data_IF_567624767572
#
_entry.id   IF_567624767572
#
_cell.length_a   1.000
_cell.length_b   1.000
_cell.length_c   1.000
_cell.angle_alpha   90.00
_cell.angle_beta   90.00
_cell.angle_gamma   90.00
#
_symmetry.space_group_name_H-M   'P 1'
#
loop_
_entity.id
_entity.type
_entity.pdbx_description
1 polymer ?
#
# COMPACT_ATOMS: atom_id res chain seq x y z
N UNK A 1 -18.38 -8.92 -20.93
CA UNK A 1 -17.15 -8.22 -20.19
C UNK A 1 -15.97 -8.47 -20.20
N UNK A 2 -15.96 -7.22 -20.17
CA UNK A 2 -14.49 -6.38 -20.89
C UNK A 2 -13.80 -7.01 -19.59
N UNK A 3 -12.54 -7.93 -19.95
CA UNK A 3 -11.35 -8.23 -19.10
C UNK A 3 -10.35 -6.95 -19.20
N UNK A 4 -10.41 -6.32 -18.23
CA UNK A 4 -9.95 -5.38 -18.10
C UNK A 4 -8.80 -5.90 -17.09
N UNK A 5 -7.44 -6.43 -17.87
CA UNK A 5 -6.55 -6.63 -16.78
C UNK A 5 -5.81 -5.39 -16.37
N UNK A 6 -6.48 -5.27 -14.78
CA UNK A 6 -6.15 -3.95 -14.23
C UNK A 6 -4.60 -3.86 -14.06
N UNK A 7 -4.18 -2.41 -14.42
CA UNK A 7 -2.84 -1.86 -14.76
C UNK A 7 -2.28 -1.87 -13.34
N UNK A 8 -2.32 -3.04 -12.19
CA UNK A 8 -1.83 -2.98 -10.73
C UNK A 8 -0.31 -3.29 -10.93
N UNK A 9 0.05 -3.38 -12.25
CA UNK A 9 1.86 -4.29 -12.64
C UNK A 9 2.43 -2.66 -11.83
N UNK A 10 2.71 -1.98 -11.52
CA UNK A 10 3.14 -0.43 -11.56
C UNK A 10 3.30 -0.34 -10.47
N UNK A 11 3.08 -0.66 -9.30
CA UNK A 11 3.44 -0.68 -7.81
C UNK A 11 4.81 -1.09 -7.01
N UNK A 12 5.78 -0.30 -7.99
CA UNK A 12 7.51 -0.68 -7.95
C UNK A 12 7.88 -0.03 -6.43
N UNK A 13 7.77 -1.02 -5.75
CA UNK A 13 8.44 -0.47 -4.38
C UNK A 13 9.73 -0.94 -4.27
N UNK A 14 10.56 -0.22 -5.00
CA UNK A 14 11.68 -0.14 -4.70
C UNK A 14 12.87 0.32 -3.99
N UNK A 15 13.42 -0.15 -3.24
CA UNK A 15 14.59 0.09 -3.04
C UNK A 15 16.17 -1.22 -2.16
N UNK A 16 17.07 -0.64 -2.26
CA UNK A 16 17.96 -1.62 -2.01
C UNK A 16 18.84 -1.36 -0.56
N UNK A 17 18.66 -2.48 -0.37
CA UNK A 17 19.06 -2.41 0.95
C UNK A 17 20.69 -1.94 2.20
N UNK A 18 20.02 -0.95 3.38
CA UNK A 18 20.86 -0.42 3.93
C UNK A 18 20.35 0.39 4.94
N UNK A 19 20.29 -0.71 6.07
CA UNK A 19 19.17 0.50 7.34
C UNK A 19 19.78 1.59 8.20
N UNK A 20 19.22 2.60 7.98
CA UNK A 20 18.95 3.93 8.76
C UNK A 20 17.74 4.79 8.84
N UNK A 21 17.65 4.95 9.54
CA UNK A 21 16.38 5.79 9.48
C UNK A 21 15.80 6.69 8.61
N UNK A 22 16.45 7.16 7.72
CA UNK A 22 16.23 7.69 6.18
C UNK A 22 15.45 7.12 5.85
N UNK A 23 15.37 5.53 5.71
CA UNK A 23 14.60 4.82 4.81
C UNK A 23 12.86 4.40 5.36
N UNK A 24 13.15 4.49 6.48
CA UNK A 24 11.78 4.91 7.37
C UNK A 24 11.21 5.71 6.84
N UNK A 25 11.64 6.67 6.58
CA UNK A 25 10.58 8.06 6.04
C UNK A 25 10.58 8.15 4.65
N UNK A 26 11.70 7.21 3.81
CA UNK A 26 11.12 6.97 2.63
C UNK A 26 10.62 5.90 1.88
N UNK A 27 10.27 4.90 3.08
CA UNK A 27 9.77 3.83 2.44
C UNK A 27 7.88 4.15 3.60
N UNK A 28 7.84 4.74 4.07
CA UNK A 28 6.60 5.11 4.55
C UNK A 28 5.95 6.03 3.41
N UNK A 29 6.81 7.18 2.76
CA UNK A 29 6.47 8.28 1.55
C UNK A 29 5.68 7.06 0.83
N UNK A 30 6.74 6.00 -0.33
CA UNK A 30 6.37 5.33 -0.75
C UNK A 30 4.89 4.78 -0.89
N UNK A 31 4.53 4.12 0.87
CA UNK A 31 3.50 3.46 0.59
C UNK A 31 2.19 4.83 0.87
N UNK A 32 2.46 5.78 1.29
CA UNK A 32 1.55 7.14 1.20
C UNK A 32 1.05 7.30 0.04
N UNK A 33 2.04 7.63 -0.66
CA UNK A 33 1.96 7.74 -2.39
C UNK A 33 1.19 6.45 -3.26
N UNK A 34 0.97 5.13 -3.19
CA UNK A 34 -0.22 4.02 -3.14
C UNK A 34 -1.46 4.34 -2.59
N UNK A 35 -1.69 5.48 -1.90
CA UNK A 35 -3.00 5.63 -1.50
C UNK A 35 -4.10 5.61 -2.17
N UNK A 36 -3.97 6.45 -3.29
CA UNK A 36 -5.00 6.83 -4.37
C UNK A 36 -5.38 5.26 -4.98
N UNK A 37 -4.10 5.00 -5.81
CA UNK A 37 -4.69 3.56 -6.31
C UNK A 37 -5.07 2.40 -4.99
N UNK A 38 -5.28 2.45 -3.81
CA UNK A 38 -5.46 1.35 -3.16
C UNK A 38 -7.03 2.01 -3.19
N UNK A 39 -7.68 3.24 -2.87
CA UNK A 39 -8.68 4.01 -2.83
C UNK A 39 -9.73 3.46 -4.20
N UNK A 40 -8.72 3.91 -5.56
CA UNK A 40 -9.48 3.27 -6.37
C UNK A 40 -9.77 1.68 -7.06
N UNK A 41 -8.69 0.81 -6.77
CA UNK A 41 -8.95 -0.27 -6.46
C UNK A 41 -10.08 -1.10 -5.46
N UNK A 42 -10.15 -0.17 -4.75
CA UNK A 42 -11.53 -0.72 -3.26
C UNK A 42 -13.02 0.09 -4.32
N UNK A 43 -12.68 0.90 -4.80
CA UNK A 43 -14.12 1.73 -5.45
C UNK A 43 -14.19 1.18 -6.36
N UNK A 44 -13.29 0.49 -7.32
CA UNK A 44 -13.74 -0.48 -8.66
C UNK A 44 -13.95 -1.52 -8.28
N UNK A 45 -14.39 -2.41 -7.10
CA UNK A 45 -14.48 -3.44 -6.69
C UNK A 45 -13.08 -4.45 -6.52
N UNK A 46 -12.09 -4.35 -6.78
CA UNK A 46 -11.15 -5.76 -6.80
C UNK A 46 -11.11 -5.97 -5.51
N UNK A 47 -10.99 -7.74 -5.51
CA UNK A 47 -10.55 -7.97 -4.21
C UNK A 47 -9.60 -8.13 -3.34
N UNK A 48 -10.13 -7.86 -1.95
CA UNK A 48 -8.72 -7.20 -0.92
C UNK A 48 -7.40 -8.36 -1.12
N UNK A 49 -7.55 -9.98 -1.27
CA UNK A 49 -6.73 -10.58 -1.69
C UNK A 49 -5.95 -10.99 -2.60
N UNK A 50 -6.85 -10.17 -3.68
CA UNK A 50 -5.89 -9.66 -5.53
C UNK A 50 -4.72 -8.68 -4.84
N UNK A 51 -5.01 -7.48 -4.08
CA UNK A 51 -4.46 -6.29 -4.12
C UNK A 51 -3.28 -6.69 -3.13
N UNK A 52 -3.81 -7.14 -1.60
CA UNK A 52 -2.55 -7.66 -0.94
C UNK A 52 -1.53 -8.56 -1.72
N UNK A 53 -1.92 -9.62 -2.34
CA UNK A 53 -1.47 -10.58 -3.04
C UNK A 53 -0.25 -9.41 -4.28
N UNK A 54 -1.01 -8.69 -4.89
CA UNK A 54 0.31 -7.75 -5.28
C UNK A 54 1.15 -6.79 -4.56
N UNK A 55 1.00 -6.15 -3.50
CA UNK A 55 1.37 -6.33 -2.54
C UNK A 55 2.85 -6.45 -1.75
N UNK A 56 2.13 -7.86 -1.49
CA UNK A 56 3.66 -9.09 -1.34
C UNK A 56 4.20 -9.17 -2.27
N UNK A 57 3.95 -8.99 -3.63
CA UNK A 57 4.66 -9.61 -4.73
C UNK A 57 5.62 -8.52 -5.07
N UNK A 58 5.42 -7.24 -4.98
CA UNK A 58 6.25 -6.04 -5.35
C UNK A 58 6.84 -5.75 -4.47
N UNK A 59 6.69 -5.66 -3.13
CA UNK A 59 7.46 -4.71 -1.85
C UNK A 59 9.15 -5.68 -1.96
N UNK A 60 9.66 -4.52 -1.66
CA UNK A 60 11.50 -4.87 -1.46
C UNK A 60 11.47 -5.92 -0.67
N UNK A 61 10.77 -5.49 0.75
CA UNK A 61 10.84 -5.97 2.36
C UNK A 61 9.93 -6.96 2.70
N UNK A 62 9.38 -7.36 3.37
CA UNK A 62 8.51 -8.43 4.00
C UNK A 62 7.88 -7.61 5.05
N UNK A 63 8.55 -6.76 5.93
CA UNK A 63 7.73 -5.53 6.87
C UNK A 63 7.41 -4.68 6.34
N UNK A 64 7.96 -4.04 5.28
CA UNK A 64 6.78 -2.81 4.59
C UNK A 64 5.41 -3.64 3.87
N UNK A 65 5.86 -4.65 3.24
CA UNK A 65 4.89 -5.50 2.64
C UNK A 65 3.63 -5.71 3.70
N UNK A 66 4.12 -6.37 4.77
CA UNK A 66 2.92 -6.34 5.56
C UNK A 66 2.24 -5.40 6.23
N UNK A 67 2.59 -4.27 6.76
CA UNK A 67 2.30 -2.89 6.97
C UNK A 67 1.62 -2.17 6.30
N UNK A 68 1.88 -2.36 5.11
CA UNK A 68 0.67 -1.99 3.56
C UNK A 68 -0.09 -3.26 3.10
N UNK A 69 0.03 -4.35 3.77
CA UNK A 69 -0.79 -5.03 4.01
C UNK A 69 -2.21 -4.97 4.57
N UNK A 70 -1.76 -4.56 5.83
CA UNK A 70 -2.54 -4.22 7.54
C UNK A 70 -3.49 -3.02 7.07
N UNK A 71 -2.81 -1.82 6.01
CA UNK A 71 -2.98 -0.89 6.12
C UNK A 71 -4.26 -0.85 4.73
N UNK A 72 -3.88 -1.42 3.99
CA UNK A 72 -5.10 -2.00 3.08
C UNK A 72 -6.34 -2.86 3.50
N UNK A 73 -6.05 -3.41 4.45
CA UNK A 73 -7.04 -4.56 4.74
C UNK A 73 -8.42 -3.47 5.73
N UNK A 74 -7.63 -2.35 6.67
CA UNK A 74 -8.36 -1.52 7.00
C UNK A 74 -8.93 -0.28 6.45
N UNK A 75 -8.39 0.03 5.12
CA UNK A 75 -9.04 0.96 4.26
C UNK A 75 -10.13 0.41 3.49
N UNK A 76 -10.13 -0.71 3.10
CA UNK A 76 -11.32 -2.08 2.69
C UNK A 76 -12.41 -2.04 3.43
N UNK A 77 -12.30 -2.20 4.65
CA UNK A 77 -13.08 -2.17 6.05
C UNK A 77 -13.95 -0.65 6.68
N UNK A 78 -13.28 0.04 5.57
CA UNK A 78 -13.64 1.51 5.75
C UNK A 78 -14.04 2.08 4.73
N UNK A 79 -14.39 1.52 3.53
CA UNK A 79 -15.04 2.26 2.58
C UNK A 79 -15.91 3.97 2.46
N UNK A 80 -15.61 4.70 3.89
CA UNK A 80 -15.77 5.86 3.71
C UNK A 80 -14.42 7.03 3.82
N UNK A 81 -13.55 6.31 4.23
CA UNK A 81 -11.78 6.96 3.80
C UNK A 81 -11.90 7.41 2.23
N UNK A 82 -11.89 8.64 1.94
CA UNK A 82 -11.30 9.33 1.07
C UNK A 82 -9.55 8.99 0.99
N UNK A 83 -8.84 9.77 -0.19
CA UNK A 83 -7.72 9.46 -0.44
C UNK A 83 -6.29 9.90 0.30
N UNK A 84 -6.72 11.48 0.68
CA UNK A 84 -6.06 12.27 2.06
C UNK A 84 -6.34 11.43 3.15
N UNK A 85 -7.71 10.63 3.43
CA UNK A 85 -7.42 10.15 5.28
C UNK A 85 -6.51 8.80 4.92
N UNK A 86 -6.95 7.96 3.70
CA UNK A 86 -6.05 6.84 3.77
C UNK A 86 -4.38 6.59 3.54
N UNK A 87 -4.27 7.82 3.01
CA UNK A 87 -2.63 8.13 2.90
C UNK A 87 -2.07 8.86 3.96
N UNK A 88 -2.83 9.51 4.93
CA UNK A 88 -2.51 9.95 5.91
C UNK A 88 -2.43 8.36 7.23
N UNK A 89 -3.19 7.91 7.19
CA UNK A 89 -3.41 6.73 7.78
C UNK A 89 -2.34 5.54 7.48
N UNK A 90 -2.24 5.33 6.21
CA UNK A 90 -1.02 4.43 5.63
C UNK A 90 0.17 5.02 6.32
N UNK A 91 0.28 6.02 6.42
CA UNK A 91 1.96 6.81 6.68
C UNK A 91 1.95 6.74 7.96
N UNK A 92 0.84 6.85 9.31
CA UNK A 92 0.79 6.67 10.44
C UNK A 92 0.96 5.37 10.94
N UNK A 93 0.41 4.42 10.21
CA UNK A 93 0.71 3.22 10.36
C UNK A 93 2.22 2.44 10.27
N UNK A 94 2.67 2.49 8.80
CA UNK A 94 4.29 2.83 8.37
C UNK A 94 5.32 3.17 9.80
N UNK A 95 4.83 4.38 9.88
CA UNK A 95 6.18 4.95 11.35
C UNK A 95 6.29 4.18 12.27
N UNK A 96 4.65 3.96 12.48
CA UNK A 96 4.59 3.50 14.27
C UNK A 96 5.01 1.60 13.72
N UNK A 97 5.10 1.34 12.82
CA UNK A 97 5.38 -0.03 12.14
C UNK A 97 7.23 -0.06 12.12
N UNK A 98 7.90 0.97 11.36
CA UNK A 98 9.16 0.71 11.05
C UNK A 98 9.83 1.36 11.98
N UNK A 99 9.23 2.38 12.34
CA UNK A 99 10.40 3.52 13.49
C UNK A 99 10.19 3.12 14.73
#
# INVERSE_FOLDING_TARGET
MKRTTLGLAAIAFGFSAAASADNTDSICAAQEAAAPELIDARDDGVPLDEVIGEIQANASHDASANVLSESTEALYENNSLGTEEAASMIRERCENALG
#
